data_IF_314463259600
#
_entry.id   IF_314463259600
#
_cell.length_a   1.000
_cell.length_b   1.000
_cell.length_c   1.000
_cell.angle_alpha   90.00
_cell.angle_beta   90.00
_cell.angle_gamma   90.00
#
_symmetry.space_group_name_H-M   'P 1'
#
loop_
_entity.id
_entity.type
_entity.pdbx_description
1 polymer ?
#
# COMPACT_ATOMS: atom_id res chain seq x y z
N UNK A 1 -2.37 -24.67 -12.88
CA UNK A 1 -3.10 -23.76 -12.49
C UNK A 1 -4.00 -24.52 -11.75
N UNK A 2 -3.60 -23.96 -10.47
CA UNK A 2 -4.70 -24.45 -9.11
C UNK A 2 -4.87 -23.02 -8.32
N UNK A 3 -5.84 -22.60 -8.40
CA UNK A 3 -7.03 -21.79 -7.72
C UNK A 3 -7.52 -20.70 -8.59
N UNK A 4 -8.30 -21.15 -9.60
CA UNK A 4 -9.78 -20.22 -9.34
C UNK A 4 -9.78 -19.05 -9.96
N UNK A 5 -8.58 -18.38 -10.35
CA UNK A 5 -8.73 -16.80 -10.97
C UNK A 5 -9.75 -16.79 -12.04
N UNK A 6 -10.72 -16.32 -12.26
CA UNK A 6 -11.40 -15.89 -13.78
C UNK A 6 -11.34 -14.75 -14.12
N UNK A 7 -11.02 -14.35 -15.20
CA UNK A 7 -10.62 -13.36 -15.97
C UNK A 7 -11.83 -12.23 -15.49
N UNK A 8 -11.48 -10.45 -15.70
CA UNK A 8 -12.32 -9.63 -15.47
C UNK A 8 -13.23 -9.69 -16.04
N UNK A 9 -14.88 -9.69 -16.27
CA UNK A 9 -15.45 -9.13 -17.39
C UNK A 9 -15.01 -8.40 -18.45
N UNK A 10 -14.51 -7.10 -18.19
CA UNK A 10 -14.39 -5.90 -18.65
C UNK A 10 -12.71 -6.24 -19.37
N UNK A 11 -12.32 -7.52 -19.41
CA UNK A 11 -11.14 -8.31 -19.80
C UNK A 11 -10.47 -9.58 -19.91
N UNK A 12 -12.20 -9.84 -20.63
CA UNK A 12 -12.09 -11.70 -20.70
C UNK A 12 -10.53 -12.20 -21.26
N UNK A 13 -9.59 -11.70 -21.84
CA UNK A 13 -8.26 -12.45 -22.93
C UNK A 13 -7.31 -11.88 -22.11
N UNK A 14 -6.72 -12.81 -21.44
CA UNK A 14 -5.50 -11.90 -20.79
C UNK A 14 -4.26 -11.94 -21.34
N UNK A 15 -4.20 -12.49 -22.48
CA UNK A 15 -2.76 -12.34 -23.74
C UNK A 15 -3.34 -10.81 -23.94
N UNK A 16 -4.54 -10.37 -23.92
CA UNK A 16 -4.73 -8.78 -24.84
C UNK A 16 -4.52 -7.88 -23.90
N UNK A 17 -3.75 -6.74 -24.61
CA UNK A 17 -3.28 -5.39 -23.95
C UNK A 17 -4.41 -4.84 -24.11
N UNK A 18 -5.04 -4.06 -23.40
CA UNK A 18 -6.29 -3.10 -23.65
C UNK A 18 -5.68 -1.99 -23.04
N UNK A 19 -6.28 -0.97 -24.13
CA UNK A 19 -5.46 0.28 -24.17
C UNK A 19 -6.75 1.46 -23.99
N UNK A 20 -6.76 2.38 -23.55
CA UNK A 20 -7.64 3.62 -23.32
C UNK A 20 -7.07 5.02 -23.00
N UNK A 21 -7.82 6.31 -23.63
CA UNK A 21 -7.34 7.21 -23.27
C UNK A 21 -8.34 7.77 -21.72
N UNK A 22 -9.29 6.91 -21.27
CA UNK A 22 -9.77 7.11 -20.04
C UNK A 22 -9.92 6.05 -19.62
N UNK A 23 -9.69 6.23 -18.14
CA UNK A 23 -9.99 5.17 -17.18
C UNK A 23 -11.28 4.19 -17.13
N UNK A 24 -10.51 3.02 -17.60
CA UNK A 24 -12.10 1.43 -17.70
C UNK A 24 -13.04 2.02 -16.53
N UNK A 25 -14.30 1.20 -17.19
CA UNK A 25 -15.15 1.41 -15.84
C UNK A 25 -15.29 0.73 -14.39
N UNK A 26 -14.66 -0.69 -14.98
CA UNK A 26 -14.08 -1.69 -13.68
C UNK A 26 -13.28 -0.79 -12.65
N UNK A 27 -12.70 -0.24 -13.06
CA UNK A 27 -11.34 1.07 -12.26
C UNK A 27 -12.38 2.69 -11.85
N UNK A 28 -13.06 2.84 -12.34
CA UNK A 28 -13.55 3.94 -12.59
C UNK A 28 -14.15 4.11 -11.53
N UNK A 29 -15.65 2.91 -11.18
CA UNK A 29 -16.19 2.74 -10.25
C UNK A 29 -15.68 2.69 -8.81
N UNK A 30 -14.53 2.51 -8.47
CA UNK A 30 -13.46 2.35 -7.39
C UNK A 30 -13.62 3.73 -6.64
N UNK A 31 -13.60 4.78 -7.97
CA UNK A 31 -12.96 5.58 -7.74
C UNK A 31 -14.18 6.71 -7.03
N UNK A 32 -14.32 6.54 -5.69
CA UNK A 32 -15.38 8.17 -4.75
C UNK A 32 -15.96 9.09 -5.36
N UNK A 33 -17.02 9.38 -5.53
CA UNK A 33 -18.13 10.54 -6.28
C UNK A 33 -17.55 11.93 -5.66
N UNK A 34 -16.68 12.87 -6.83
CA UNK A 34 -17.07 14.18 -5.93
C UNK A 34 -17.58 14.95 -5.67
N UNK A 35 -18.83 14.60 -6.13
CA UNK A 35 -19.94 14.86 -6.00
C UNK A 35 -20.85 14.79 -4.43
N UNK A 36 -20.01 13.58 -3.92
CA UNK A 36 -20.24 13.30 -2.67
C UNK A 36 -20.28 14.57 -1.43
N UNK A 37 -21.40 14.64 -0.57
CA UNK A 37 -20.77 15.37 0.65
C UNK A 37 -19.60 15.81 1.95
N UNK A 38 -19.10 14.22 1.83
CA UNK A 38 -18.19 13.81 2.50
C UNK A 38 -16.74 14.17 1.55
N UNK A 39 -16.84 13.94 0.09
CA UNK A 39 -15.56 14.10 -0.55
C UNK A 39 -14.14 14.26 0.26
N UNK A 40 -14.18 16.08 0.74
CA UNK A 40 -13.45 16.29 1.07
C UNK A 40 -12.31 15.54 2.10
N UNK A 41 -13.34 15.20 3.10
CA UNK A 41 -12.63 13.99 3.89
C UNK A 41 -12.24 12.95 3.68
N UNK A 42 -12.98 12.37 3.07
CA UNK A 42 -12.29 11.18 2.02
C UNK A 42 -10.72 11.53 1.46
N UNK A 43 -10.73 12.65 0.84
CA UNK A 43 -9.75 13.23 0.27
C UNK A 43 -8.46 13.25 1.01
N UNK A 44 -8.69 13.76 2.34
CA UNK A 44 -7.90 14.22 3.15
C UNK A 44 -7.21 13.04 4.04
N UNK A 45 -7.93 12.06 4.32
CA UNK A 45 -7.66 10.96 4.51
C UNK A 45 -6.78 9.80 3.84
N UNK A 46 -7.19 10.04 2.10
CA UNK A 46 -5.43 9.53 1.58
C UNK A 46 -4.59 10.42 1.28
N UNK A 47 -4.03 11.06 2.88
CA UNK A 47 -3.36 12.24 2.39
C UNK A 47 -2.91 12.68 1.54
N UNK A 48 -4.33 13.21 0.52
CA UNK A 48 -4.40 14.41 -0.79
C UNK A 48 -4.63 15.36 -0.56
N UNK A 49 -4.47 16.28 -1.27
CA UNK A 49 -5.21 17.60 -1.33
C UNK A 49 -6.63 17.47 -2.57
N UNK A 50 -7.14 18.35 -2.61
CA UNK A 50 -8.43 18.41 -3.47
C UNK A 50 -8.02 18.45 -4.96
N UNK A 51 -6.74 19.42 -5.39
CA UNK A 51 -5.88 19.17 -6.48
C UNK A 51 -5.41 18.28 -6.57
N UNK A 52 -5.06 17.26 -5.79
CA UNK A 52 -4.07 16.00 -6.48
C UNK A 52 -4.98 14.66 -6.19
N UNK A 53 -6.35 15.26 -5.64
CA UNK A 53 -7.05 13.82 -5.62
C UNK A 53 -8.13 13.51 -7.26
N UNK A 54 -6.77 13.23 -8.31
CA UNK A 54 -7.45 12.85 -9.50
C UNK A 54 -7.52 11.20 -9.51
N UNK A 55 -8.36 10.42 -10.30
CA UNK A 55 -8.78 9.14 -9.99
C UNK A 55 -8.00 8.37 -9.60
N UNK A 56 -6.45 8.28 -10.33
CA UNK A 56 -5.28 7.62 -10.28
C UNK A 56 -4.69 7.81 -8.94
N UNK A 57 -4.71 9.10 -8.80
CA UNK A 57 -4.03 9.35 -7.18
C UNK A 57 -5.08 8.04 -5.94
N UNK A 58 -6.08 8.84 -6.26
CA UNK A 58 -7.07 8.27 -5.08
C UNK A 58 -6.55 6.94 -5.18
N UNK A 59 -6.71 6.00 -6.54
CA UNK A 59 -6.61 4.52 -6.72
C UNK A 59 -5.33 4.12 -6.44
N UNK A 60 -4.35 4.97 -6.35
CA UNK A 60 -3.25 4.56 -5.77
C UNK A 60 -3.17 4.21 -4.23
N UNK A 61 -3.60 5.43 -3.57
CA UNK A 61 -3.48 5.54 -2.33
C UNK A 61 -4.57 4.16 -1.60
N UNK A 62 -5.75 4.56 -1.81
CA UNK A 62 -7.09 3.60 -1.48
C UNK A 62 -7.06 1.90 -1.95
N UNK A 63 -6.27 1.66 -2.53
CA UNK A 63 -6.20 0.03 -3.12
C UNK A 63 -7.13 0.58 -4.10
N UNK A 64 -8.56 0.99 -4.30
CA UNK A 64 -9.55 1.05 -5.15
C UNK A 64 -10.66 -0.57 -4.86
N UNK A 65 -10.02 -0.19 -3.00
CA UNK A 65 -10.90 -1.64 -2.75
C UNK A 65 -11.93 -1.81 -2.14
N UNK A 66 -12.88 -2.87 -2.34
CA UNK A 66 -15.01 -2.76 -2.04
C UNK A 66 -15.04 -4.03 -1.40
N UNK A 67 -15.96 -3.99 -1.09
CA UNK A 67 -16.69 -5.16 -0.04
C UNK A 67 -16.86 -6.28 -0.89
N UNK A 68 -17.03 -6.22 -1.91
CA UNK A 68 -17.72 -7.13 -2.94
C UNK A 68 -16.96 -7.77 -3.61
N UNK A 69 -15.62 -7.69 -3.80
CA UNK A 69 -14.37 -8.43 -4.65
C UNK A 69 -13.52 -8.28 -3.89
N UNK A 70 -12.53 -8.84 -4.07
CA UNK A 70 -10.73 -8.31 -3.25
C UNK A 70 -10.08 -7.98 -4.92
N UNK A 71 -10.43 -7.46 -5.37
CA UNK A 71 -9.67 -6.72 -6.91
C UNK A 71 -9.14 -5.45 -6.36
N UNK A 72 -7.72 -5.36 -6.12
CA UNK A 72 -6.51 -4.22 -5.62
C UNK A 72 -6.38 -3.56 -6.73
N UNK A 73 -5.73 -2.28 -6.66
CA UNK A 73 -5.17 -1.76 -7.31
C UNK A 73 -4.00 -0.82 -6.50
N UNK A 74 -2.66 -0.92 -6.73
CA UNK A 74 -1.47 0.00 -6.33
C UNK A 74 -0.40 0.63 -7.44
N UNK A 75 0.25 1.87 -6.73
CA UNK A 75 0.86 2.19 -7.41
C UNK A 75 2.24 1.66 -8.07
N UNK A 76 2.75 1.41 -8.84
CA UNK A 76 4.23 1.36 -9.06
C UNK A 76 5.07 1.90 -8.19
N UNK A 77 6.29 1.50 -7.97
CA UNK A 77 7.18 2.12 -7.44
C UNK A 77 8.22 3.13 -8.68
N UNK A 78 7.96 4.42 -8.15
CA UNK A 78 9.35 4.93 -8.69
C UNK A 78 10.16 5.46 -8.02
N UNK A 79 11.30 4.49 -9.05
CA UNK A 79 12.68 4.50 -8.83
C UNK A 79 13.48 5.53 -9.24
N UNK A 80 14.05 6.32 -8.02
CA UNK A 80 14.48 8.06 -9.09
C UNK A 80 16.13 7.31 -9.44
N UNK A 81 16.44 8.64 -10.41
CA UNK A 81 18.29 8.50 -10.97
C UNK A 81 18.95 8.57 -10.03
N UNK A 82 18.80 8.25 -8.76
CA UNK A 82 19.87 8.28 -7.34
C UNK A 82 19.74 6.66 -6.55
N UNK A 83 18.55 6.50 -6.93
CA UNK A 83 18.17 4.62 -6.81
C UNK A 83 17.18 4.89 -5.56
N UNK A 84 16.83 6.10 -4.98
CA UNK A 84 16.01 6.68 -3.95
C UNK A 84 14.39 6.56 -4.70
N UNK A 85 13.27 5.57 -4.15
CA UNK A 85 12.14 5.40 -3.91
C UNK A 85 11.15 6.13 -2.69
N UNK A 86 9.95 6.51 -2.69
CA UNK A 86 9.03 6.80 -1.58
C UNK A 86 7.86 6.18 -2.11
N UNK A 87 7.57 5.15 -0.94
CA UNK A 87 5.66 4.48 -1.45
C UNK A 87 5.15 5.05 -0.48
N UNK A 88 3.60 5.08 -0.26
CA UNK A 88 2.69 5.48 0.73
C UNK A 88 1.93 4.44 0.78
N UNK A 89 1.68 3.50 1.69
CA UNK A 89 0.32 2.53 2.24
C UNK A 89 -0.18 2.59 3.10
N UNK A 90 -1.06 2.38 3.43
CA UNK A 90 -1.87 2.31 4.62
C UNK A 90 -1.63 0.50 5.38
N UNK A 91 -1.24 0.63 6.97
CA UNK A 91 -0.59 0.06 7.64
C UNK A 91 -1.58 -1.32 7.54
N UNK A 92 -1.39 -2.24 7.34
CA UNK A 92 -2.10 -3.78 7.37
C UNK A 92 -1.88 -4.19 8.47
N UNK A 93 -3.20 -5.56 8.66
CA UNK A 93 -2.88 -6.57 9.76
C UNK A 93 -3.20 -5.90 11.12
N UNK A 94 -3.28 -4.70 11.56
CA UNK A 94 -3.32 -4.20 12.76
C UNK A 94 -3.81 -4.16 14.01
N UNK A 95 -5.71 -4.76 13.10
CA UNK A 95 -6.22 -5.51 14.02
C UNK A 95 -6.31 -7.06 14.63
N UNK A 96 -4.84 -7.33 14.16
CA UNK A 96 -4.17 -8.81 14.65
C UNK A 96 -3.23 -8.21 15.72
N UNK A 97 -2.88 -7.44 15.62
CA UNK A 97 -1.68 -7.06 16.74
C UNK A 97 -2.30 -6.91 18.37
N UNK A 98 -1.39 -6.53 18.62
CA UNK A 98 -1.93 -6.94 20.67
C UNK A 98 -2.55 -5.58 21.10
N UNK A 99 -3.85 -5.83 21.94
CA UNK A 99 -4.18 -4.87 22.53
C UNK A 99 -3.60 -3.55 23.19
N UNK A 100 -2.50 -3.63 23.44
CA UNK A 100 -1.79 -1.93 23.70
C UNK A 100 -1.01 -1.63 22.12
N UNK A 101 -0.65 -2.18 21.75
CA UNK A 101 -0.13 -1.86 20.38
C UNK A 101 -1.74 -1.07 19.64
N UNK A 102 -2.57 -1.41 19.89
CA UNK A 102 -4.14 -1.08 18.65
C UNK A 102 -3.84 0.44 19.48
N UNK A 103 -3.95 0.45 20.66
CA UNK A 103 -4.02 1.41 21.20
C UNK A 103 -3.00 2.67 21.13
N UNK A 104 -1.79 2.49 21.04
CA UNK A 104 -1.10 2.91 20.69
C UNK A 104 -1.02 4.19 19.21
N UNK A 105 -1.22 2.94 18.47
CA UNK A 105 -2.10 3.61 17.15
C UNK A 105 -2.80 4.83 17.25
N UNK A 106 -3.84 4.90 17.96
CA UNK A 106 -4.84 5.97 18.33
C UNK A 106 -3.90 7.37 18.97
N UNK A 107 -2.64 6.92 19.06
CA UNK A 107 -1.83 7.88 20.02
C UNK A 107 -0.78 8.51 19.26
N UNK A 108 -0.79 7.97 18.15
CA UNK A 108 0.46 8.31 17.13
C UNK A 108 0.17 9.90 16.70
N UNK A 109 1.49 10.14 15.98
CA UNK A 109 0.88 11.99 15.40
C UNK A 109 1.73 11.57 14.08
N UNK A 110 1.04 12.27 13.22
CA UNK A 110 1.88 12.57 11.62
C UNK A 110 3.58 12.86 11.69
N UNK A 111 4.28 12.35 10.91
CA UNK A 111 5.24 12.44 11.56
C UNK A 111 6.75 11.65 12.44
N UNK A 112 6.05 10.74 12.89
CA UNK A 112 6.48 9.76 14.14
C UNK A 112 7.23 9.18 13.48
N UNK A 113 8.54 8.53 13.52
CA UNK A 113 9.55 7.49 13.26
C UNK A 113 8.85 6.14 13.21
N UNK A 114 9.08 5.24 12.67
CA UNK A 114 8.89 3.60 12.99
C UNK A 114 9.63 2.85 12.53
N UNK A 115 10.00 1.69 13.34
CA UNK A 115 10.96 1.24 13.14
C UNK A 115 10.42 -0.12 12.26
N UNK A 116 11.71 -0.82 11.38
CA UNK A 116 11.06 -1.21 10.33
C UNK A 116 11.95 -3.05 11.05
N UNK A 117 11.23 -3.98 10.41
CA UNK A 117 11.72 -5.45 11.02
C UNK A 117 11.11 -6.47 9.96
N UNK A 118 12.29 -6.99 9.54
CA UNK A 118 11.71 -8.73 9.04
C UNK A 118 11.19 -9.66 9.62
N UNK A 119 9.83 -10.12 9.55
CA UNK A 119 9.91 -11.33 9.91
C UNK A 119 9.29 -12.36 8.90
N UNK A 120 10.68 -13.66 8.89
CA UNK A 120 10.78 -14.47 8.31
C UNK A 120 9.80 -15.51 8.39
N UNK A 121 8.75 -15.77 8.90
CA UNK A 121 7.89 -17.15 9.48
C UNK A 121 6.75 -16.24 9.72
N UNK A 122 6.52 -15.62 8.97
CA UNK A 122 4.73 -14.92 9.26
C UNK A 122 3.72 -16.31 8.76
N UNK A 123 2.59 -16.70 9.27
CA UNK A 123 1.97 -17.71 8.75
C UNK A 123 0.82 -17.71 7.60
N UNK A 124 1.15 -16.32 7.21
CA UNK A 124 -0.05 -15.87 6.01
C UNK A 124 0.59 -15.34 4.68
N UNK A 125 2.26 -15.22 5.29
CA UNK A 125 3.17 -14.71 3.48
C UNK A 125 4.28 -15.31 3.63
N UNK A 126 5.01 -15.99 4.67
CA UNK A 126 6.09 -16.90 4.86
C UNK A 126 6.91 -15.41 5.31
N UNK A 127 7.31 -14.57 4.30
CA UNK A 127 8.21 -13.33 4.51
C UNK A 127 7.06 -12.36 4.65
N UNK A 128 7.37 -11.33 5.57
CA UNK A 128 6.74 -10.18 6.15
C UNK A 128 7.52 -9.17 6.61
N UNK A 129 6.90 -7.61 5.87
CA UNK A 129 7.93 -6.68 7.11
C UNK A 129 6.43 -6.17 7.58
N UNK A 130 7.07 -5.83 9.47
CA UNK A 130 6.28 -5.24 10.22
C UNK A 130 7.04 -3.77 10.58
N UNK A 131 5.92 -3.49 10.97
CA UNK A 131 6.47 -1.66 11.50
C UNK A 131 6.27 -1.60 12.73
N UNK A 132 6.77 -0.83 13.89
CA UNK A 132 7.02 -1.15 15.09
C UNK A 132 7.06 0.24 15.56
N UNK A 133 6.19 0.66 16.58
CA UNK A 133 6.52 2.06 17.43
C UNK A 133 7.82 2.16 17.57
N UNK A 134 8.59 3.53 17.62
CA UNK A 134 10.00 3.28 17.62
C UNK A 134 11.09 3.36 19.56
N UNK A 135 10.08 3.57 20.46
CA UNK A 135 10.07 3.42 21.88
C UNK A 135 9.66 2.38 22.38
N UNK A 136 8.33 1.68 22.01
CA UNK A 136 8.29 0.62 22.90
C UNK A 136 8.62 -0.47 22.39
N UNK A 137 9.26 -0.40 20.66
CA UNK A 137 9.18 -1.69 19.87
C UNK A 137 7.55 -2.43 19.34
N UNK A 138 6.61 -1.66 20.12
CA UNK A 138 5.18 -2.52 19.89
C UNK A 138 5.02 -2.54 18.16
N UNK A 139 4.50 -3.92 18.06
CA UNK A 139 4.45 -4.45 16.76
C UNK A 139 3.06 -3.67 16.22
N UNK A 140 2.72 -2.35 15.34
CA UNK A 140 1.48 -1.76 14.93
C UNK A 140 0.89 -2.58 13.90
N UNK A 141 1.76 -3.27 13.10
CA UNK A 141 0.98 -3.91 11.74
C UNK A 141 2.11 -4.07 11.06
N UNK A 142 1.63 -4.47 9.72
CA UNK A 142 2.49 -4.99 8.48
C UNK A 142 2.53 -3.83 7.12
N UNK A 143 3.54 -4.01 6.31
CA UNK A 143 3.53 -3.33 5.07
C UNK A 143 2.54 -4.42 3.90
N UNK A 144 1.87 -3.86 3.44
CA UNK A 144 1.26 -4.66 2.25
C UNK A 144 2.23 -5.71 1.33
N UNK A 145 1.36 -6.63 1.27
CA UNK A 145 2.49 -8.19 0.24
C UNK A 145 3.00 -7.59 -0.45
N UNK A 146 2.15 -6.74 -1.63
CA UNK A 146 2.86 -6.42 -2.98
C UNK A 146 4.31 -5.94 -2.86
N UNK A 147 4.46 -4.95 -1.45
CA UNK A 147 5.55 -3.83 -1.53
C UNK A 147 6.87 -5.07 -0.91
N UNK A 148 6.58 -6.20 -0.48
CA UNK A 148 7.54 -7.42 0.51
C UNK A 148 8.48 -7.41 -0.32
N UNK A 149 8.82 -7.54 -1.79
CA UNK A 149 10.35 -7.94 -2.29
C UNK A 149 11.01 -6.33 -2.46
N UNK A 150 10.24 -5.59 -2.83
CA UNK A 150 11.06 -4.27 -2.97
C UNK A 150 11.48 -3.84 -2.05
N UNK A 151 10.57 -3.70 -0.84
CA UNK A 151 10.94 -2.93 0.36
C UNK A 151 12.28 -4.03 1.10
N UNK A 152 12.09 -4.94 0.97
CA UNK A 152 13.00 -6.43 1.33
C UNK A 152 14.52 -6.29 0.71
N UNK A 153 14.47 -5.95 -0.53
CA UNK A 153 15.72 -6.10 -0.96
C UNK A 153 16.41 -4.50 -0.71
N UNK A 154 15.54 -3.25 -0.15
CA UNK A 154 15.92 -1.81 0.12
C UNK A 154 16.50 -2.01 1.41
N UNK A 155 15.94 -3.20 2.50
CA UNK A 155 16.68 -3.27 3.60
C UNK A 155 17.62 -4.13 3.53
N UNK A 156 18.01 -5.03 2.70
CA UNK A 156 19.19 -5.97 2.75
C UNK A 156 20.41 -5.23 2.28
N UNK A 157 20.23 -4.16 0.95
CA UNK A 157 20.84 -3.47 0.42
C UNK A 157 21.46 -2.08 1.04
N UNK A 158 19.94 -1.52 1.21
CA UNK A 158 20.80 -0.04 1.97
C UNK A 158 20.02 0.39 2.92
N UNK A 159 20.12 -0.72 4.09
CA UNK A 159 19.44 -0.23 5.74
C UNK A 159 19.55 1.03 5.78
N UNK A 160 20.52 1.70 6.20
CA UNK A 160 20.85 2.88 6.28
C UNK A 160 20.01 4.27 5.42
N UNK A 161 19.48 4.02 4.93
CA UNK A 161 19.07 5.01 3.75
C UNK A 161 17.04 4.80 4.24
N UNK A 162 16.89 3.54 4.76
CA UNK A 162 15.71 2.88 5.04
C UNK A 162 14.41 4.20 6.24
N UNK A 163 13.79 5.00 6.04
CA UNK A 163 13.24 5.32 6.80
C UNK A 163 11.52 5.06 6.59
N UNK A 164 11.02 5.09 7.85
CA UNK A 164 9.28 4.31 7.78
C UNK A 164 9.09 5.80 8.96
N UNK A 165 8.12 6.55 8.29
CA UNK A 165 7.15 7.50 9.17
C UNK A 165 5.30 7.52 9.04
N UNK A 166 4.59 7.34 10.19
CA UNK A 166 3.63 8.03 10.19
C UNK A 166 3.16 9.09 9.31
N UNK A 167 2.75 9.08 8.20
CA UNK A 167 1.94 10.26 7.00
C UNK A 167 1.56 10.30 7.87
N UNK A 168 -0.03 10.02 8.48
CA UNK A 168 -1.15 10.22 8.39
C UNK A 168 -1.87 9.22 9.71
N UNK A 169 -2.43 9.63 10.65
CA UNK A 169 -3.35 9.13 11.60
C UNK A 169 -5.06 9.91 11.23
N UNK A 170 -5.97 8.34 11.20
CA UNK A 170 -7.37 8.79 10.37
C UNK A 170 -7.90 7.98 11.68
N UNK A 171 -8.50 9.09 12.49
CA UNK A 171 -9.09 8.85 14.01
C UNK A 171 -10.93 8.06 13.52
N UNK A 172 -11.40 7.60 14.76
CA UNK A 172 -12.63 7.32 14.16
C UNK A 172 -13.09 8.57 14.03
N UNK A 173 -14.29 8.56 13.03
CA UNK A 173 -15.00 7.47 12.77
C UNK A 173 -14.16 7.06 10.89
N UNK A 174 -12.93 7.07 11.02
CA UNK A 174 -12.71 6.68 9.86
C UNK A 174 -12.34 5.21 9.31
N UNK A 175 -12.73 4.77 8.09
CA UNK A 175 -12.28 3.03 8.07
C UNK A 175 -11.36 2.34 8.50
N UNK A 176 -11.17 1.35 9.20
CA UNK A 176 -10.44 0.65 9.95
C UNK A 176 -9.07 0.43 9.24
N UNK A 177 -9.31 -0.26 7.95
CA UNK A 177 -7.96 -0.14 6.86
C UNK A 177 -7.58 1.50 5.93
N UNK A 178 -8.12 2.49 6.69
CA UNK A 178 -7.22 3.92 6.66
C UNK A 178 -6.88 4.38 7.65
N UNK A 179 -6.75 3.18 8.74
CA UNK A 179 -6.36 4.07 9.95
C UNK A 179 -5.12 4.52 9.85
N UNK A 180 -4.09 4.11 9.65
CA UNK A 180 -3.01 4.86 9.97
C UNK A 180 -1.93 4.71 8.70
N UNK A 181 -1.97 5.95 8.23
CA UNK A 181 -1.02 5.68 6.40
C UNK A 181 0.45 6.20 6.62
N UNK A 182 1.03 4.93 6.21
CA UNK A 182 2.48 4.90 6.32
C UNK A 182 3.43 5.77 5.24
N UNK A 183 4.54 6.73 5.33
CA UNK A 183 4.86 6.62 4.37
C UNK A 183 6.35 6.25 4.44
N UNK A 184 7.32 5.33 3.24
CA UNK A 184 8.09 4.16 3.38
C UNK A 184 9.07 5.29 2.70
N UNK A 185 10.18 5.38 2.88
CA UNK A 185 11.85 5.93 2.08
C UNK A 185 12.21 4.63 1.78
N UNK A 186 13.18 4.62 0.89
CA UNK A 186 14.47 3.73 0.45
C UNK A 186 15.57 3.99 -0.45
N UNK A 187 16.37 2.60 -0.52
CA UNK A 187 16.68 2.91 -1.74
C UNK A 187 17.18 1.69 -2.58
N UNK A 188 17.47 1.42 -3.85
CA UNK A 188 17.66 0.59 -4.48
C UNK A 188 18.77 0.59 -5.68
N UNK A 189 19.53 -0.47 -5.48
CA UNK A 189 20.54 -0.55 -6.56
C UNK A 189 20.28 -0.02 -8.30
N UNK A 190 21.18 0.25 -8.58
CA UNK A 190 20.80 0.75 -10.22
C UNK A 190 20.30 -0.32 -10.98
N UNK A 191 21.06 -1.43 -10.63
CA UNK A 191 20.75 -2.83 -11.18
C UNK A 191 19.20 -3.02 -10.72
N UNK A 192 18.58 -2.85 -10.03
CA UNK A 192 17.51 -3.69 -9.62
C UNK A 192 16.14 -2.51 -10.10
N UNK A 193 15.17 -2.83 -10.64
CA UNK A 193 13.94 -2.23 -11.28
C UNK A 193 12.99 -2.94 -10.18
N UNK A 194 12.33 -1.80 -10.02
CA UNK A 194 11.10 -2.23 -8.76
C UNK A 194 9.88 -2.99 -9.40
N UNK A 195 9.60 -3.92 -8.42
CA UNK A 195 8.17 -4.65 -9.37
C UNK A 195 8.78 -5.43 -10.02
N UNK A 196 9.29 -5.90 -10.47
CA UNK A 196 9.83 -7.03 -11.50
C UNK A 196 10.12 -8.93 -10.90
N UNK A 197 9.38 -8.50 -10.00
CA UNK A 197 9.59 -9.90 -8.83
C UNK A 197 8.52 -10.84 -9.96
N UNK A 198 8.13 -12.37 -9.58
CA UNK A 198 7.65 -13.27 -10.02
C UNK A 198 5.83 -13.05 -10.11
N UNK A 199 5.90 -12.15 -8.75
CA UNK A 199 4.29 -11.74 -8.63
C UNK A 199 3.58 -10.89 -9.66
N UNK A 200 4.67 -10.04 -10.43
CA UNK A 200 3.86 -9.23 -11.02
C UNK A 200 4.37 -9.06 -12.51
N UNK A 201 4.46 -10.62 -12.62
CA UNK A 201 4.43 -11.16 -14.28
C UNK A 201 2.99 -11.57 -14.59
N UNK A 202 2.70 -11.32 -15.68
CA UNK A 202 1.22 -11.86 -16.22
C UNK A 202 1.09 -13.01 -16.12
N UNK A 203 0.36 -13.75 -15.50
CA UNK A 203 -0.56 -14.66 -15.62
C UNK A 203 -0.39 -15.46 -16.73
N UNK A 204 0.34 -16.31 -17.69
CA UNK A 204 0.64 -16.96 -18.21
C UNK A 204 0.22 -18.17 -18.19
N UNK A 205 -0.58 -18.67 -19.40
CA UNK A 205 -1.77 -19.60 -19.07
C UNK A 205 -0.99 -20.72 -19.51
#
# INVERSE_FOLDING_TARGET
MEIGFQPLEAFPDLQRRYESNELFSVFRNRVPNAKRKDYPALVERLGLTITDADPFEILAVSGGARQTDNLEVFPWIEKQPDGSFRCRFFLHGWRYVSAPAQRAIERLRGGEELRVALELNNPATGLAIQLQEQDTYLMLGWAPRYLIPDLAHSMLTSPSMLEAHVAQVNLPPAPYNQRLLIEFTGSLPASVEPMTSTEYQPLVA
#
